data_IF_444940852614
#
_entry.id   IF_444940852614
#
_cell.length_a   1.000
_cell.length_b   1.000
_cell.length_c   1.000
_cell.angle_alpha   90.00
_cell.angle_beta   90.00
_cell.angle_gamma   90.00
#
_symmetry.space_group_name_H-M   'P 1'
#
loop_
_entity.id
_entity.type
_entity.pdbx_description
1 polymer ?
#
# COMPACT_ATOMS: atom_id res chain seq x y z
N UNK A 1 -46.60 -24.89 -2.99
CA UNK A 1 -45.32 -23.79 -1.74
C UNK A 1 -44.42 -24.12 -1.00
N UNK A 2 -43.83 -24.78 -0.88
CA UNK A 2 -43.50 -25.32 0.60
C UNK A 2 -42.40 -24.49 1.48
N UNK A 3 -43.10 -24.25 2.46
CA UNK A 3 -42.72 -23.57 3.85
C UNK A 3 -40.86 -23.51 4.02
N UNK A 4 -40.61 -22.56 3.86
CA UNK A 4 -38.93 -23.44 4.42
C UNK A 4 -39.01 -23.24 6.04
N UNK A 5 -38.84 -24.16 6.18
CA UNK A 5 -38.48 -24.90 7.81
C UNK A 5 -37.85 -23.93 8.72
N UNK A 6 -38.65 -24.18 9.98
CA UNK A 6 -37.73 -22.51 11.14
C UNK A 6 -36.53 -23.95 11.37
N UNK A 7 -35.18 -23.53 11.35
CA UNK A 7 -34.19 -24.27 11.71
C UNK A 7 -34.54 -23.91 12.78
N UNK A 8 -34.10 -24.73 13.84
CA UNK A 8 -33.69 -24.09 15.39
C UNK A 8 -32.66 -22.88 15.69
N UNK A 9 -33.04 -22.62 16.55
CA UNK A 9 -31.98 -21.32 16.85
C UNK A 9 -30.42 -21.98 17.37
N UNK A 10 -30.56 -23.17 17.36
CA UNK A 10 -29.46 -23.95 18.22
C UNK A 10 -28.36 -24.19 16.78
N UNK A 11 -29.34 -24.57 15.42
CA UNK A 11 -27.82 -24.72 14.04
C UNK A 11 -27.48 -23.60 13.66
N UNK A 12 -28.11 -22.54 13.93
CA UNK A 12 -27.66 -20.63 13.47
C UNK A 12 -26.65 -20.82 14.22
N UNK A 13 -26.53 -21.14 15.71
CA UNK A 13 -25.09 -20.47 16.69
C UNK A 13 -24.22 -21.49 16.74
N UNK A 14 -24.70 -22.78 16.10
CA UNK A 14 -23.51 -23.69 15.58
C UNK A 14 -22.70 -23.24 14.40
N UNK A 15 -23.72 -22.70 12.97
CA UNK A 15 -23.23 -22.48 12.48
C UNK A 15 -22.47 -20.88 12.44
N UNK A 16 -22.72 -19.89 12.56
CA UNK A 16 -22.09 -19.26 13.18
C UNK A 16 -20.59 -19.38 14.19
N UNK A 17 -20.62 -20.01 15.20
CA UNK A 17 -19.68 -20.65 15.21
C UNK A 17 -18.13 -21.44 15.02
N UNK A 18 -19.07 -21.79 13.80
CA UNK A 18 -17.63 -22.46 13.11
C UNK A 18 -17.67 -21.95 12.20
N UNK A 19 -18.14 -20.80 11.14
CA UNK A 19 -17.95 -20.12 10.44
C UNK A 19 -16.75 -18.81 11.23
N UNK A 20 -16.59 -18.37 12.29
CA UNK A 20 -16.07 -17.74 13.23
C UNK A 20 -14.94 -18.58 13.73
N UNK A 21 -15.00 -19.94 13.59
CA UNK A 21 -13.72 -20.95 13.67
C UNK A 21 -12.74 -20.64 12.61
N UNK A 22 -13.80 -21.37 11.56
CA UNK A 22 -12.65 -20.92 9.67
C UNK A 22 -12.56 -20.01 9.59
N UNK A 23 -13.05 -18.80 10.05
CA UNK A 23 -12.52 -16.83 9.72
C UNK A 23 -10.87 -17.56 10.81
N UNK A 24 -11.04 -17.37 11.63
CA UNK A 24 -9.91 -17.99 13.07
C UNK A 24 -8.77 -18.15 12.29
N UNK A 25 -8.91 -19.68 12.14
CA UNK A 25 -8.10 -20.47 11.28
C UNK A 25 -7.51 -19.83 9.76
N UNK A 26 -8.19 -19.25 9.20
CA UNK A 26 -7.59 -18.85 7.74
C UNK A 26 -6.89 -17.26 8.17
N UNK A 27 -7.52 -16.64 9.38
CA UNK A 27 -6.35 -15.75 9.57
C UNK A 27 -5.36 -15.49 9.92
N UNK A 28 -5.07 -16.49 10.92
CA UNK A 28 -3.57 -17.43 11.60
C UNK A 28 -2.89 -17.63 10.30
N UNK A 29 -3.63 -18.82 9.54
CA UNK A 29 -3.06 -19.20 8.21
C UNK A 29 -2.25 -17.98 7.77
N UNK A 30 -2.83 -16.65 7.17
CA UNK A 30 -2.78 -15.41 6.63
C UNK A 30 -1.40 -15.19 7.25
N UNK A 31 -1.69 -14.73 8.38
CA UNK A 31 -0.84 -14.57 9.05
C UNK A 31 0.75 -14.63 9.24
N UNK A 32 0.45 -16.53 9.46
CA UNK A 32 2.04 -17.01 8.80
C UNK A 32 2.68 -16.45 7.91
N UNK A 33 1.77 -16.69 6.70
CA UNK A 33 2.11 -16.81 5.13
C UNK A 33 3.03 -15.40 4.78
N UNK A 34 2.34 -14.44 5.63
CA UNK A 34 2.63 -12.96 5.52
C UNK A 34 4.17 -12.91 6.17
N UNK A 35 3.83 -13.45 7.75
CA UNK A 35 5.13 -13.73 8.07
C UNK A 35 6.41 -14.26 8.03
N UNK A 36 6.34 -15.48 7.21
CA UNK A 36 7.19 -15.99 6.47
C UNK A 36 7.99 -15.85 5.39
N UNK A 37 6.67 -15.09 4.63
CA UNK A 37 6.97 -14.04 3.52
C UNK A 37 7.77 -12.56 4.18
N UNK A 38 8.08 -12.63 5.51
CA UNK A 38 8.81 -11.13 5.61
C UNK A 38 7.99 -10.13 5.74
N UNK A 39 6.55 -10.08 5.72
CA UNK A 39 5.85 -9.31 6.57
C UNK A 39 5.74 -9.00 7.66
N UNK A 40 6.90 -8.63 8.40
CA UNK A 40 7.18 -8.62 10.00
C UNK A 40 7.04 -7.23 10.53
N UNK A 41 6.94 -7.06 11.87
CA UNK A 41 6.62 -5.65 11.86
C UNK A 41 7.82 -4.75 12.18
N UNK A 42 9.45 -5.46 12.27
CA UNK A 42 10.22 -5.11 12.23
C UNK A 42 10.74 -4.71 11.30
N UNK A 43 10.85 -5.48 10.00
CA UNK A 43 10.72 -5.48 8.48
C UNK A 43 10.04 -3.60 8.21
N UNK A 44 8.93 -3.79 8.84
CA UNK A 44 7.88 -2.60 8.71
C UNK A 44 8.75 -1.24 8.93
N UNK A 45 9.28 -1.66 10.25
CA UNK A 45 9.91 -0.06 11.08
C UNK A 45 11.33 0.08 10.25
N UNK A 46 11.73 -0.51 9.94
CA UNK A 46 13.13 -0.61 9.00
C UNK A 46 13.09 0.31 7.68
N UNK A 47 11.75 -0.36 7.18
CA UNK A 47 11.31 0.30 5.96
C UNK A 47 10.49 2.27 5.83
N UNK A 48 9.86 2.13 7.14
CA UNK A 48 9.65 3.31 7.25
C UNK A 48 10.77 4.47 8.08
N UNK A 49 11.61 4.17 8.61
CA UNK A 49 12.84 4.74 8.68
C UNK A 49 13.57 4.87 7.90
N UNK A 50 13.74 4.22 6.99
CA UNK A 50 14.64 3.91 5.66
C UNK A 50 13.84 5.15 4.91
N UNK A 51 12.42 5.36 4.97
CA UNK A 51 11.61 6.39 4.01
C UNK A 51 11.71 7.91 4.59
N UNK A 52 11.77 7.59 6.03
CA UNK A 52 12.31 8.48 6.67
C UNK A 52 13.24 9.88 6.43
N UNK A 53 14.33 8.58 6.50
CA UNK A 53 15.60 9.09 5.74
C UNK A 53 15.76 9.47 4.64
N UNK A 54 15.34 8.60 3.34
CA UNK A 54 15.32 9.17 2.29
C UNK A 54 14.28 10.40 1.98
N UNK A 55 13.08 10.88 2.80
CA UNK A 55 12.59 11.87 2.29
C UNK A 55 13.55 13.17 3.23
N UNK A 56 14.00 12.95 4.08
CA UNK A 56 14.73 14.09 4.48
C UNK A 56 15.95 14.22 3.65
N UNK A 57 16.83 13.44 2.92
CA UNK A 57 17.71 13.64 2.04
C UNK A 57 16.58 14.09 0.81
N UNK A 58 15.99 13.63 -0.03
CA UNK A 58 15.31 14.52 -0.83
C UNK A 58 14.69 16.16 -0.57
N UNK A 59 14.29 16.64 0.81
CA UNK A 59 14.29 17.91 1.25
C UNK A 59 15.69 18.76 1.02
N UNK A 60 16.55 18.39 0.89
CA UNK A 60 17.89 19.05 1.25
C UNK A 60 17.85 19.35 -0.20
N UNK A 61 18.14 18.37 -1.12
CA UNK A 61 18.34 18.18 -2.35
C UNK A 61 17.57 19.19 -3.11
N UNK A 62 15.86 18.97 -3.35
CA UNK A 62 15.13 19.53 -4.34
C UNK A 62 14.78 21.32 -3.94
N UNK A 63 15.08 21.06 -2.42
CA UNK A 63 14.68 22.74 -1.40
C UNK A 63 12.55 22.60 -1.72
N UNK A 64 12.20 21.64 -2.11
CA UNK A 64 10.49 21.25 -2.26
C UNK A 64 9.86 20.37 -1.15
N UNK A 65 8.83 21.12 -0.61
CA UNK A 65 8.18 20.42 0.48
C UNK A 65 7.14 19.01 -0.14
N UNK A 66 8.67 18.35 -0.63
CA UNK A 66 8.21 16.75 -0.80
C UNK A 66 7.75 15.82 0.49
N UNK A 67 6.80 14.31 0.32
CA UNK A 67 6.40 13.56 1.16
C UNK A 67 6.24 12.18 0.57
N UNK A 68 7.26 11.26 1.05
CA UNK A 68 6.72 9.83 0.90
C UNK A 68 5.43 9.35 0.66
N UNK A 69 5.13 8.58 -0.22
CA UNK A 69 3.95 8.06 0.19
C UNK A 69 3.69 6.55 -0.28
N UNK A 70 2.57 5.92 -0.18
CA UNK A 70 2.07 4.63 -0.73
C UNK A 70 3.05 3.37 0.17
N UNK A 71 3.08 2.32 -0.44
CA UNK A 71 3.46 1.24 -0.11
C UNK A 71 4.92 0.57 0.47
N UNK A 72 5.67 2.05 -0.14
CA UNK A 72 7.36 2.39 0.92
C UNK A 72 7.32 2.85 1.84
N UNK A 73 6.43 3.95 1.54
CA UNK A 73 6.51 4.84 3.33
C UNK A 73 6.03 4.16 4.31
N UNK A 74 4.55 3.01 3.67
CA UNK A 74 4.22 2.43 4.73
C UNK A 74 4.14 1.26 5.28
N UNK A 75 5.45 0.87 4.76
CA UNK A 75 6.23 -0.68 5.49
C UNK A 75 5.81 -1.81 4.64
N UNK A 76 5.11 -1.57 3.64
CA UNK A 76 3.88 -2.67 2.37
C UNK A 76 4.88 -3.00 1.20
N UNK A 77 6.18 -1.98 1.21
CA UNK A 77 6.98 -2.74 -0.27
C UNK A 77 7.39 -3.72 -1.04
N UNK A 78 6.33 -5.05 -0.26
CA UNK A 78 6.17 -6.54 -1.18
C UNK A 78 5.62 -6.12 -2.11
N UNK A 79 6.03 -7.17 -3.21
CA UNK A 79 4.94 -7.22 -4.27
C UNK A 79 4.11 -8.81 -3.71
N UNK A 80 2.40 -8.09 -3.67
CA UNK A 80 1.29 -8.58 -3.47
C UNK A 80 1.28 -10.04 -4.69
N UNK A 81 2.05 -10.10 -5.85
CA UNK A 81 2.08 -10.61 -6.75
C UNK A 81 2.13 -12.26 -6.20
N UNK A 82 3.40 -12.39 -4.99
CA UNK A 82 3.68 -13.33 -4.95
C UNK A 82 4.57 -13.19 -3.34
N UNK A 83 3.46 -13.92 -2.73
CA UNK A 83 4.23 -13.59 -1.38
C UNK A 83 5.45 -14.00 -0.83
N UNK A 84 6.38 -13.64 -0.74
CA UNK A 84 7.86 -13.82 -0.85
C UNK A 84 8.94 -13.17 -0.16
N UNK A 85 8.27 -11.64 0.32
CA UNK A 85 9.31 -10.55 1.37
C UNK A 85 9.74 -9.46 0.41
N UNK A 86 10.26 -10.06 -1.66
CA UNK A 86 10.50 -9.28 -2.19
C UNK A 86 9.95 -7.97 -2.49
N UNK A 87 10.70 -7.16 -2.33
CA UNK A 87 10.21 -5.94 -3.61
C UNK A 87 10.54 -6.26 -5.12
N UNK A 88 9.12 -5.88 -5.37
CA UNK A 88 8.97 -6.32 -6.64
C UNK A 88 10.04 -5.63 -7.64
N UNK A 89 10.78 -5.61 -8.93
CA UNK A 89 11.56 -4.75 -9.64
C UNK A 89 10.34 -3.72 -10.41
N UNK A 90 9.44 -3.78 -10.26
CA UNK A 90 8.29 -2.90 -11.11
C UNK A 90 8.01 -2.13 -9.45
N UNK A 91 8.24 -2.05 -8.17
CA UNK A 91 7.43 -1.40 -6.95
C UNK A 91 8.54 -0.04 -7.24
N UNK A 92 7.32 0.75 -7.73
CA UNK A 92 7.57 2.33 -7.57
C UNK A 92 7.87 2.94 -6.21
N UNK A 93 8.42 3.93 -6.16
CA UNK A 93 8.32 4.37 -4.46
C UNK A 93 7.08 5.95 -4.98
N UNK A 94 6.67 6.21 -4.30
CA UNK A 94 5.58 7.25 -4.85
C UNK A 94 5.84 8.55 -3.77
N UNK A 95 5.91 10.07 -4.64
CA UNK A 95 6.31 10.80 -3.81
C UNK A 95 5.10 11.78 -4.17
N UNK A 96 4.74 12.69 -3.80
CA UNK A 96 3.27 13.82 -3.45
C UNK A 96 4.53 15.42 -2.96
N UNK A 97 4.42 16.15 -3.72
CA UNK A 97 5.18 17.47 -3.47
C UNK A 97 3.87 18.80 -3.04
N UNK A 98 3.72 19.14 -2.08
CA UNK A 98 3.09 19.86 -1.15
C UNK A 98 3.30 21.60 -2.32
N UNK A 99 2.58 22.01 -3.12
CA UNK A 99 2.46 23.35 -3.56
C UNK A 99 1.63 24.11 -2.43
N UNK A 100 2.75 25.31 -2.12
CA UNK A 100 1.50 26.17 -1.04
C UNK A 100 0.21 27.41 -2.36
N UNK A 101 -0.45 27.30 -1.97
CA UNK A 101 -1.11 28.48 -2.41
C UNK A 101 -2.71 27.84 -3.11
N UNK A 102 -3.32 26.85 -2.56
CA UNK A 102 -4.87 26.79 -3.03
C UNK A 102 -5.50 25.85 -1.50
N UNK A 103 -5.97 27.22 -0.68
CA UNK A 103 -7.11 26.10 0.24
C UNK A 103 -8.49 25.38 -0.99
N UNK A 104 -7.98 24.00 -0.76
CA UNK A 104 -9.06 22.90 -1.38
C UNK A 104 -8.48 22.18 -2.10
N UNK A 105 -8.38 20.68 -0.90
CA UNK A 105 -8.43 19.16 -1.66
C UNK A 105 -7.29 19.02 -2.15
N UNK A 106 -6.86 17.98 -1.05
CA UNK A 106 -5.52 16.99 -2.05
C UNK A 106 -5.47 16.38 -2.99
N UNK A 107 -4.91 16.88 -3.85
CA UNK A 107 -4.93 16.18 -5.34
C UNK A 107 -3.69 15.44 -5.19
N UNK A 108 -3.68 13.41 -5.14
CA UNK A 108 -2.82 12.74 -5.00
C UNK A 108 -2.10 12.89 -6.78
N UNK A 109 -1.39 13.45 -6.97
CA UNK A 109 -1.24 13.29 -8.62
C UNK A 109 -0.60 11.89 -8.91
N UNK A 110 -1.36 10.97 -9.36
CA UNK A 110 -1.12 9.64 -9.79
C UNK A 110 -0.34 9.62 -11.32
N UNK A 111 0.37 9.22 -11.04
CA UNK A 111 1.34 8.96 -12.06
C UNK A 111 0.78 8.66 -13.34
N UNK A 112 0.81 9.39 -14.41
CA UNK A 112 -0.05 9.47 -15.66
C UNK A 112 1.60 8.64 -16.75
N UNK A 113 0.72 7.41 -16.86
CA UNK A 113 1.21 6.35 -17.96
C UNK A 113 1.69 7.60 -19.19
N UNK A 114 2.66 7.55 -19.53
CA UNK A 114 3.22 8.39 -21.15
C UNK A 114 2.17 7.43 -22.21
N UNK A 115 1.13 8.08 -22.61
CA UNK A 115 0.22 8.18 -23.86
C UNK A 115 1.13 9.46 -24.62
N UNK A 116 1.25 8.95 -25.30
CA UNK A 116 2.23 10.27 -26.77
C UNK A 116 1.27 11.25 -26.91
N UNK A 117 1.44 12.31 -26.32
CA UNK A 117 0.73 13.48 -26.07
C UNK A 117 1.39 14.52 -25.25
N UNK A 118 1.41 15.60 -26.19
CA UNK A 118 2.64 16.61 -25.94
C UNK A 118 1.54 17.24 -24.61
N UNK A 119 2.78 17.85 -23.15
CA UNK A 119 1.77 18.64 -22.21
C UNK A 119 1.65 19.76 -22.60
N UNK A 120 0.31 20.85 -22.56
CA UNK A 120 0.47 22.20 -22.20
C UNK A 120 1.24 22.52 -20.94
N UNK A 121 1.88 24.18 -21.98
CA UNK A 121 2.55 24.13 -20.68
C UNK A 121 2.58 24.67 -19.23
N UNK A 122 3.02 23.90 -18.47
CA UNK A 122 2.96 23.87 -17.07
C UNK A 122 3.75 23.26 -16.05
N UNK A 123 3.99 21.72 -16.62
CA UNK A 123 4.65 21.10 -16.27
C UNK A 123 5.96 20.14 -16.99
N UNK A 124 6.82 20.72 -15.66
CA UNK A 124 8.12 19.76 -16.15
C UNK A 124 8.06 19.13 -15.19
N UNK A 125 8.60 17.67 -15.77
CA UNK A 125 9.08 16.29 -14.90
C UNK A 125 10.58 15.95 -15.16
N UNK A 126 11.32 15.99 -14.32
CA UNK A 126 12.41 15.60 -13.97
C UNK A 126 12.58 14.17 -14.38
N UNK A 127 13.53 14.05 -15.38
CA UNK A 127 13.96 12.40 -15.00
C UNK A 127 15.03 12.31 -14.56
N UNK A 128 15.30 11.32 -13.81
CA UNK A 128 16.81 11.18 -12.78
C UNK A 128 16.78 9.64 -13.89
N UNK A 129 18.00 9.69 -14.89
CA UNK A 129 18.55 8.35 -15.48
C UNK A 129 20.02 8.18 -14.98
N UNK A 130 20.01 7.11 -14.23
CA UNK A 130 21.66 6.67 -13.79
C UNK A 130 22.26 6.09 -14.98
N UNK A 131 23.08 6.32 -15.42
CA UNK A 131 23.68 5.92 -16.65
C UNK A 131 24.85 5.36 -15.92
#
# INVERSE_FOLDING_TARGET
AQRPGRQPLTAWILASIDDSQQDRRLSEELHRLLSDAGFTEQRAKCQQSLADWLQGVARVLTQDRRQMTGSYAEGWANSLVQVNGRTAADSDIDWTVLVAGKSSIWKVAAKQRKTHAEPPLGCRSWRATHR
#
